data_IF_475070524595
#
_entry.id   IF_475070524595
#
_cell.length_a   1.000
_cell.length_b   1.000
_cell.length_c   1.000
_cell.angle_alpha   90.00
_cell.angle_beta   90.00
_cell.angle_gamma   90.00
#
_symmetry.space_group_name_H-M   'P 1'
#
loop_
_entity.id
_entity.type
_entity.pdbx_description
1 polymer ?
#
# COMPACT_ATOMS: atom_id res chain seq x y z
N UNK A 1 18.85 -1.96 2.12
CA UNK A 1 18.45 -1.70 3.97
C UNK A 1 17.00 -1.35 3.70
N UNK A 2 15.75 -1.96 3.78
CA UNK A 2 14.32 -1.87 3.79
C UNK A 2 13.49 -0.57 4.20
N UNK A 3 12.68 -0.33 3.26
CA UNK A 3 12.13 1.13 3.43
C UNK A 3 10.71 0.72 4.21
N UNK A 4 10.16 1.73 4.76
CA UNK A 4 8.48 2.18 4.70
C UNK A 4 7.50 2.52 3.82
N UNK A 5 6.74 1.67 3.68
CA UNK A 5 5.87 2.49 2.07
C UNK A 5 4.62 2.61 3.30
N UNK A 6 3.71 4.02 3.49
CA UNK A 6 3.34 4.37 3.64
C UNK A 6 2.03 5.16 2.73
N UNK A 7 0.87 4.21 2.53
CA UNK A 7 -0.01 4.26 2.24
C UNK A 7 -0.97 5.36 3.40
N UNK A 8 -1.50 6.43 2.94
CA UNK A 8 -2.15 7.79 3.82
C UNK A 8 -3.77 7.41 2.98
N UNK A 9 -4.56 6.45 3.25
CA UNK A 9 -6.10 6.47 3.14
C UNK A 9 -6.90 7.63 3.16
N UNK A 10 -6.96 8.29 2.13
CA UNK A 10 -8.31 9.18 1.72
C UNK A 10 -9.07 9.25 0.54
N UNK A 11 -10.07 9.03 1.40
CA UNK A 11 -11.78 8.67 1.16
C UNK A 11 -12.33 10.19 0.80
N UNK A 12 -13.33 10.20 -0.40
CA UNK A 12 -14.00 11.67 -0.71
C UNK A 12 -14.94 12.20 -0.12
N UNK A 13 -15.52 11.26 1.01
CA UNK A 13 -16.65 11.56 1.52
C UNK A 13 -16.55 11.44 2.63
N UNK A 14 -17.27 12.12 3.64
CA UNK A 14 -17.02 12.45 5.56
C UNK A 14 -18.14 11.34 6.01
N UNK A 15 -18.75 10.84 5.36
CA UNK A 15 -19.77 9.95 5.88
C UNK A 15 -19.31 8.68 6.03
N UNK A 16 -17.94 8.34 5.33
CA UNK A 16 -17.41 6.77 5.03
C UNK A 16 -16.60 6.53 6.53
N UNK A 17 -16.34 7.01 7.67
CA UNK A 17 -15.55 6.75 8.50
C UNK A 17 -15.67 5.38 9.61
N UNK A 18 -17.17 4.69 8.83
CA UNK A 18 -17.45 3.44 9.34
C UNK A 18 -17.56 2.79 8.40
N UNK A 19 -17.75 2.69 7.44
CA UNK A 19 -17.80 1.64 6.28
C UNK A 19 -16.87 0.90 5.93
N UNK A 20 -16.69 -0.14 5.53
CA UNK A 20 -16.08 -1.37 5.49
C UNK A 20 -14.84 -0.76 4.58
N UNK A 21 -13.47 -1.05 3.90
CA UNK A 21 -13.05 -1.02 2.46
C UNK A 21 -13.45 -1.49 1.42
N UNK A 22 -13.43 -0.35 0.19
CA UNK A 22 -14.07 -1.40 -0.95
C UNK A 22 -13.60 -2.78 -1.46
N UNK A 23 -13.99 -3.49 -1.68
CA UNK A 23 -13.45 -4.90 -2.34
C UNK A 23 -11.81 -4.37 -3.21
N UNK A 24 -11.76 -3.53 -4.23
CA UNK A 24 -10.68 -3.36 -5.23
C UNK A 24 -9.95 -2.91 -4.28
N UNK A 25 -9.94 -2.02 -3.30
CA UNK A 25 -8.96 -1.26 -2.50
C UNK A 25 -8.51 -2.78 -1.75
N UNK A 26 -9.23 -3.56 -0.96
CA UNK A 26 -8.53 -4.43 -0.12
C UNK A 26 -7.97 -5.36 -1.26
N UNK A 27 -7.94 -5.80 -2.66
CA UNK A 27 -7.48 -6.31 -3.20
C UNK A 27 -6.04 -5.46 -3.63
N UNK A 28 -6.04 -4.43 -3.74
CA UNK A 28 -4.43 -3.32 -4.05
C UNK A 28 -3.88 -3.75 -2.54
N UNK A 29 -4.26 -3.43 -2.01
CA UNK A 29 -3.16 -3.77 -0.23
C UNK A 29 -2.84 -4.58 -0.38
N UNK A 30 -3.57 -5.62 -0.33
CA UNK A 30 -2.91 -7.38 -0.33
C UNK A 30 -1.88 -7.24 -1.54
N UNK A 31 -2.01 -6.75 -2.58
CA UNK A 31 -0.71 -7.10 -4.11
C UNK A 31 0.66 -6.05 -3.44
N UNK A 32 0.30 -5.04 -2.31
CA UNK A 32 1.30 -4.25 -1.98
C UNK A 32 2.10 -4.94 -1.46
N UNK A 33 1.07 -5.81 -0.56
CA UNK A 33 2.32 -6.37 0.58
C UNK A 33 2.85 -7.79 -0.26
N UNK A 34 2.25 -7.89 -0.79
CA UNK A 34 3.25 -9.41 -1.74
C UNK A 34 4.12 -8.82 -2.51
N UNK A 35 3.84 -7.61 -3.36
CA UNK A 35 5.06 -6.85 -3.79
C UNK A 35 6.05 -6.30 -3.08
N UNK A 36 5.69 -6.01 -1.42
CA UNK A 36 6.75 -5.86 -0.73
C UNK A 36 7.50 -6.91 -0.18
N UNK A 37 6.92 -8.04 -0.17
CA UNK A 37 7.61 -9.11 0.41
C UNK A 37 6.96 -9.25 1.98
N UNK A 38 6.10 -8.51 2.01
CA UNK A 38 5.37 -8.54 3.68
C UNK A 38 4.28 -9.59 3.71
N UNK A 39 4.46 -11.13 3.73
CA UNK A 39 3.55 -12.21 4.13
C UNK A 39 4.01 -12.88 4.92
N UNK A 40 2.69 -13.56 5.37
CA UNK A 40 2.80 -14.70 6.32
C UNK A 40 3.02 -14.30 7.79
N UNK A 41 2.56 -13.26 8.55
CA UNK A 41 2.58 -13.42 9.69
C UNK A 41 0.95 -12.33 10.37
N UNK A 42 0.32 -13.20 11.33
CA UNK A 42 -0.74 -12.82 12.54
C UNK A 42 -0.20 -10.67 12.63
N UNK A 43 -1.15 -10.32 12.02
CA UNK A 43 -0.99 -8.76 12.36
C UNK A 43 -1.90 -8.40 13.85
N UNK A 44 -1.31 -7.40 14.22
CA UNK A 44 -2.36 -7.01 15.40
C UNK A 44 -1.99 -5.20 14.83
N UNK A 45 -3.28 -4.49 15.83
CA UNK A 45 -3.62 -3.37 15.45
C UNK A 45 -2.11 -2.80 16.74
N UNK A 46 -2.03 -1.91 16.32
CA UNK A 46 -0.94 -1.01 17.14
C UNK A 46 -1.32 -0.26 18.63
N UNK A 47 -0.90 -0.56 19.84
CA UNK A 47 -1.36 -0.57 20.90
C UNK A 47 -1.35 1.11 20.97
N UNK A 48 -2.35 1.81 21.25
CA UNK A 48 -2.07 3.41 21.57
C UNK A 48 -1.92 3.66 23.04
N UNK A 49 -0.65 3.50 23.19
CA UNK A 49 -0.05 4.02 24.83
C UNK A 49 0.82 5.35 24.23
N UNK A 50 0.35 6.27 24.80
CA UNK A 50 1.07 7.40 24.55
C UNK A 50 2.26 7.39 26.28
N UNK A 51 3.64 6.64 25.75
CA UNK A 51 4.51 6.99 26.38
C UNK A 51 5.95 6.80 25.97
N UNK A 52 6.84 7.44 26.42
CA UNK A 52 8.46 7.85 25.51
C UNK A 52 8.81 6.41 25.42
N UNK A 53 9.18 5.52 24.87
CA UNK A 53 9.42 4.43 24.47
C UNK A 53 10.90 4.63 23.92
N UNK A 54 12.35 4.56 25.27
CA UNK A 54 13.34 4.59 24.98
C UNK A 54 13.67 3.19 24.98
N UNK A 55 14.20 3.36 23.62
CA UNK A 55 15.12 2.22 23.66
C UNK A 55 17.11 2.21 23.17
N UNK A 56 17.54 2.87 24.24
CA UNK A 56 19.00 2.44 23.83
C UNK A 56 18.83 0.71 23.65
N UNK A 57 19.63 0.48 22.69
CA UNK A 57 19.72 -1.24 22.12
C UNK A 57 21.00 -0.89 20.81
N UNK A 58 21.81 -1.11 20.85
CA UNK A 58 22.82 -1.07 20.02
C UNK A 58 22.83 -2.79 20.02
N UNK A 59 22.60 -3.02 18.37
CA UNK A 59 23.29 -4.50 17.96
C UNK A 59 23.04 -4.33 16.41
N UNK A 60 24.07 -6.04 15.44
CA UNK A 60 24.85 -5.53 15.46
C UNK A 60 25.44 -5.36 13.63
N UNK A 61 26.44 -5.07 12.94
CA UNK A 61 26.70 -5.01 11.84
C UNK A 61 26.09 -5.90 10.88
N UNK A 62 25.54 -6.27 10.00
CA UNK A 62 25.73 -7.36 9.19
C UNK A 62 24.48 -7.59 8.58
N UNK A 63 22.89 -7.48 9.18
CA UNK A 63 21.99 -7.89 8.81
C UNK A 63 20.90 -6.81 7.91
N UNK A 64 20.47 -6.77 6.63
CA UNK A 64 19.46 -5.81 5.73
C UNK A 64 18.34 -6.07 7.18
N UNK A 65 18.15 -4.75 7.27
CA UNK A 65 16.12 -4.43 8.20
C UNK A 65 15.52 -4.77 6.88
N UNK A 66 14.21 -5.39 7.02
CA UNK A 66 13.36 -6.08 6.18
C UNK A 66 11.94 -4.85 5.92
N UNK A 67 11.44 -4.35 4.68
CA UNK A 67 10.97 -3.41 4.54
C UNK A 67 9.05 -3.37 5.26
N UNK A 68 8.72 -2.74 5.38
CA UNK A 68 7.33 -2.49 6.11
C UNK A 68 6.66 -1.60 5.42
N UNK A 69 5.42 -2.14 5.62
CA UNK A 69 3.93 -1.51 5.08
C UNK A 69 3.14 -0.67 6.26
N UNK A 70 2.49 0.50 6.07
CA UNK A 70 1.58 1.00 6.65
C UNK A 70 0.30 1.61 6.07
N UNK A 71 -0.54 0.81 6.34
CA UNK A 71 -1.72 1.70 5.89
C UNK A 71 -2.50 2.21 7.07
N UNK A 72 -2.42 3.80 6.49
CA UNK A 72 -2.71 5.00 7.65
C UNK A 72 -3.87 5.39 7.35
N UNK A 73 -4.58 6.56 8.05
CA UNK A 73 -5.85 7.14 8.10
C UNK A 73 -6.65 6.27 8.07
N UNK A 74 -7.09 4.99 8.41
CA UNK A 74 -8.31 4.42 8.02
C UNK A 74 -9.15 4.09 9.04
N UNK A 75 -10.51 4.29 8.30
CA UNK A 75 -11.63 4.11 9.29
C UNK A 75 -11.30 2.76 10.33
N UNK A 76 -12.16 2.83 11.43
CA UNK A 76 -12.43 1.60 12.36
C UNK A 76 -12.63 0.89 12.17
N UNK A 77 -14.00 0.21 10.88
CA UNK A 77 -13.95 -0.70 10.27
C UNK A 77 -13.19 -1.25 9.18
N UNK A 78 -12.43 -0.19 8.84
CA UNK A 78 -11.66 -0.28 7.34
C UNK A 78 -10.77 -1.44 8.15
N UNK A 79 -9.81 -0.46 9.64
CA UNK A 79 -8.54 -1.10 10.09
C UNK A 79 -9.00 -2.45 10.47
N UNK A 80 -10.07 -2.99 11.18
CA UNK A 80 -10.67 -4.26 11.95
C UNK A 80 -10.89 -4.98 10.13
N UNK A 81 -11.44 -4.85 9.10
CA UNK A 81 -11.70 -5.87 8.11
C UNK A 81 -10.55 -5.71 7.62
N UNK A 82 -9.59 -4.87 7.11
CA UNK A 82 -7.97 -5.71 6.64
C UNK A 82 -7.41 -6.42 7.44
N UNK A 83 -6.93 -6.09 8.90
CA UNK A 83 -6.51 -6.94 9.63
C UNK A 83 -6.93 -8.27 9.98
N UNK A 84 -8.74 -8.59 9.69
CA UNK A 84 -9.31 -9.59 9.70
C UNK A 84 -9.18 -10.79 8.48
N UNK A 85 -8.73 -9.68 7.91
CA UNK A 85 -8.79 -10.92 6.02
C UNK A 85 -7.09 -11.27 6.12
N UNK A 86 -6.31 -10.36 6.61
CA UNK A 86 -5.18 -10.43 6.16
C UNK A 86 -4.55 -11.55 7.64
N UNK A 87 -5.21 -11.95 8.48
CA UNK A 87 -5.22 -12.94 9.02
C UNK A 87 -5.97 -13.91 9.41
N UNK A 88 -7.13 -13.94 8.10
CA UNK A 88 -7.42 -15.42 7.88
C UNK A 88 -6.89 -15.81 6.69
N UNK A 89 -5.87 -15.39 5.74
CA UNK A 89 -5.03 -15.63 5.33
C UNK A 89 -3.79 -15.90 5.17
N UNK A 90 -3.52 -15.92 6.80
CA UNK A 90 -2.14 -16.25 7.33
C UNK A 90 -2.33 -17.88 8.32
N UNK A 91 -3.48 -18.25 8.38
CA UNK A 91 -3.97 -19.64 9.26
C UNK A 91 -4.32 -20.75 8.03
N UNK A 92 -3.92 -21.65 8.04
CA UNK A 92 -3.87 -23.10 7.66
C UNK A 92 -5.52 -23.77 8.04
N UNK A 93 -5.92 -24.08 7.29
CA UNK A 93 -7.69 -24.72 7.06
C UNK A 93 -7.71 -25.48 8.12
N UNK A 94 -6.69 -26.26 9.09
CA UNK A 94 -7.27 -26.88 10.08
C UNK A 94 -7.41 -25.82 11.30
N UNK A 95 -6.34 -24.76 11.27
CA UNK A 95 -6.75 -23.63 12.38
C UNK A 95 -7.32 -22.78 12.25
N UNK A 96 -7.95 -22.30 11.39
CA UNK A 96 -9.35 -21.97 10.65
C UNK A 96 -10.51 -22.31 11.52
N UNK A 97 -10.97 -23.91 11.33
CA UNK A 97 -11.87 -24.45 12.01
C UNK A 97 -11.93 -24.47 13.18
N UNK A 98 -11.06 -24.55 14.04
CA UNK A 98 -10.62 -24.42 15.30
C UNK A 98 -10.67 -23.29 15.82
N UNK A 99 -10.96 -22.17 15.46
CA UNK A 99 -11.19 -20.94 15.72
C UNK A 99 -12.45 -20.36 15.89
N UNK A 100 -13.09 -21.36 14.84
CA UNK A 100 -14.86 -21.04 14.89
C UNK A 100 -15.36 -21.54 16.55
N UNK A 101 -14.59 -22.04 17.25
CA UNK A 101 -15.14 -22.96 17.82
C UNK A 101 -14.27 -22.43 19.23
N UNK A 102 -13.42 -21.05 19.99
CA UNK A 102 -12.89 -21.03 20.94
C UNK A 102 -12.60 -19.36 20.47
N UNK A 103 -13.34 -18.59 21.53
CA UNK A 103 -13.03 -17.44 22.37
C UNK A 103 -12.63 -16.66 22.91
N UNK A 104 -11.13 -16.96 22.95
CA UNK A 104 -10.20 -16.34 24.29
C UNK A 104 -9.03 -15.38 23.82
N UNK A 105 -8.65 -14.27 24.27
CA UNK A 105 -7.41 -14.11 23.83
C UNK A 105 -6.12 -13.99 24.50
N UNK A 106 -5.17 -14.40 24.05
CA UNK A 106 -3.68 -14.63 25.11
C UNK A 106 -3.22 -14.01 24.41
N UNK A 107 -2.02 -12.99 25.15
CA UNK A 107 -0.70 -13.02 25.11
C UNK A 107 0.10 -11.67 24.57
N UNK A 108 0.95 -11.13 24.96
CA UNK A 108 1.77 -10.25 24.22
C UNK A 108 3.15 -10.36 23.63
N UNK A 109 3.93 -10.09 22.76
CA UNK A 109 5.26 -10.20 22.46
C UNK A 109 5.49 -9.26 21.09
N UNK A 110 6.17 -8.61 21.81
CA UNK A 110 7.69 -7.39 20.78
C UNK A 110 7.30 -7.04 19.10
N UNK A 111 7.90 -5.78 19.53
CA UNK A 111 7.60 -4.96 17.93
C UNK A 111 8.43 -5.29 17.04
N UNK A 112 8.36 -4.88 15.57
CA UNK A 112 7.04 -4.80 15.07
C UNK A 112 6.27 -5.82 13.85
N UNK A 113 5.39 -5.58 13.84
CA UNK A 113 4.78 -6.42 12.53
C UNK A 113 5.01 -5.64 11.55
N UNK A 114 5.60 -6.50 10.04
CA UNK A 114 6.06 -5.77 9.30
C UNK A 114 4.77 -5.08 8.07
N UNK A 115 3.64 -4.88 8.40
CA UNK A 115 2.49 -4.59 7.93
C UNK A 115 1.71 -3.81 9.17
N UNK A 116 1.55 -2.30 9.27
CA UNK A 116 0.65 -2.32 10.13
C UNK A 116 -0.53 -1.40 9.71
N UNK A 117 -1.84 -1.45 10.50
CA UNK A 117 -3.11 -1.03 10.00
C UNK A 117 -3.45 -0.09 10.88
N UNK A 118 -3.54 1.24 10.43
CA UNK A 118 -3.88 2.35 11.43
C UNK A 118 -4.91 3.65 11.50
N UNK A 119 -5.53 3.64 12.59
CA UNK A 119 -6.57 5.31 11.93
C UNK A 119 -5.53 6.07 12.32
N UNK A 120 -4.28 6.29 12.69
CA UNK A 120 -3.43 7.56 12.62
C UNK A 120 -3.26 8.18 11.08
N UNK A 121 -3.12 9.46 11.09
CA UNK A 121 -2.69 10.04 9.96
C UNK A 121 -1.39 9.63 9.83
N UNK A 122 -0.60 10.26 8.75
CA UNK A 122 0.83 10.26 8.48
C UNK A 122 1.57 10.62 9.58
N UNK A 123 1.12 12.34 9.59
CA UNK A 123 1.91 13.54 10.75
C UNK A 123 1.87 12.57 12.10
N UNK A 124 0.90 11.91 12.61
CA UNK A 124 0.56 11.34 14.03
C UNK A 124 1.81 10.28 13.88
N UNK A 125 1.82 9.62 13.28
CA UNK A 125 3.02 8.39 12.86
C UNK A 125 4.16 8.65 12.39
N UNK A 126 4.50 9.59 12.26
CA UNK A 126 5.86 10.13 12.23
C UNK A 126 6.76 10.72 13.27
N UNK A 127 5.42 12.07 13.86
CA UNK A 127 6.01 12.15 15.46
C UNK A 127 6.33 10.99 16.53
N UNK A 128 5.15 9.44 16.76
CA UNK A 128 5.41 9.01 17.24
C UNK A 128 6.58 8.20 17.29
N UNK A 129 7.08 8.01 15.59
CA UNK A 129 8.04 7.01 15.30
C UNK A 129 9.50 8.05 15.16
N UNK A 130 9.46 9.53 15.35
CA UNK A 130 10.74 10.64 15.52
C UNK A 130 11.24 10.59 14.08
N UNK A 131 10.32 10.56 12.86
CA UNK A 131 10.77 10.98 11.91
C UNK A 131 10.54 12.08 11.35
N UNK A 132 11.34 13.04 10.73
CA UNK A 132 11.45 14.04 10.10
C UNK A 132 11.01 13.77 8.59
N UNK A 133 10.03 15.63 8.31
CA UNK A 133 9.51 15.70 6.99
C UNK A 133 11.02 15.09 5.67
N UNK A 134 12.02 15.73 6.00
CA UNK A 134 12.94 15.30 5.41
C UNK A 134 13.26 13.99 5.00
N UNK A 135 13.24 13.05 5.65
CA UNK A 135 13.07 11.89 5.60
C UNK A 135 12.19 11.02 4.89
N UNK A 136 10.97 11.32 4.52
CA UNK A 136 9.82 11.07 4.23
C UNK A 136 9.67 11.58 2.78
N UNK A 137 9.57 10.93 1.61
CA UNK A 137 9.68 11.28 0.16
C UNK A 137 7.96 10.91 -0.11
N UNK A 138 7.42 11.83 -0.59
CA UNK A 138 5.91 12.26 -1.13
C UNK A 138 5.99 11.60 -2.53
N UNK A 139 5.39 10.58 -3.02
CA UNK A 139 5.30 10.24 -4.34
C UNK A 139 3.58 10.86 -4.74
N UNK A 140 4.07 12.05 -5.75
CA UNK A 140 3.74 13.09 -6.46
C UNK A 140 3.46 13.33 -7.43
N UNK A 141 2.39 12.75 -8.53
CA UNK A 141 2.51 12.97 -10.16
C UNK A 141 2.69 14.62 -10.59
N UNK A 142 2.78 15.36 -9.95
CA UNK A 142 2.92 17.34 -10.11
C UNK A 142 4.45 17.41 -9.58
N UNK A 143 5.42 16.64 -8.80
CA UNK A 143 6.43 16.85 -8.16
C UNK A 143 7.18 17.31 -9.34
N UNK A 144 8.58 17.55 -9.86
CA UNK A 144 9.22 18.13 -10.59
C UNK A 144 10.54 17.40 -10.77
N UNK A 145 10.86 16.34 -10.03
CA UNK A 145 11.99 15.40 -9.77
C UNK A 145 11.60 14.29 -9.65
N UNK A 146 11.86 13.12 -11.13
CA UNK A 146 11.96 12.09 -10.73
C UNK A 146 12.41 11.11 -9.53
N UNK A 147 11.79 10.26 -9.16
CA UNK A 147 12.30 9.11 -7.97
C UNK A 147 13.35 8.43 -8.97
N UNK A 148 14.48 8.29 -8.33
CA UNK A 148 16.05 7.83 -8.48
C UNK A 148 16.23 7.01 -7.53
N UNK A 149 17.08 5.12 -8.09
CA UNK A 149 17.90 4.95 -6.86
C UNK A 149 19.00 5.47 -5.92
N UNK A 150 19.09 6.81 -6.04
CA UNK A 150 20.27 7.19 -5.34
C UNK A 150 19.07 8.23 -3.67
N UNK A 151 17.93 8.09 -4.11
CA UNK A 151 16.95 8.70 -3.37
C UNK A 151 16.92 7.46 -1.96
N UNK A 152 17.23 6.31 -2.25
CA UNK A 152 17.38 5.12 -1.32
C UNK A 152 18.39 5.85 -0.19
N UNK A 153 19.02 6.73 -0.60
CA UNK A 153 19.90 6.81 1.00
C UNK A 153 19.63 8.20 1.71
N UNK A 154 18.41 8.81 0.84
CA UNK A 154 17.93 9.88 1.89
C UNK A 154 16.81 10.10 2.20
N UNK A 155 16.11 9.10 1.87
CA UNK A 155 14.33 8.52 2.47
C UNK A 155 14.69 7.80 2.78
N UNK A 156 13.85 7.54 3.91
CA UNK A 156 13.48 6.27 4.94
C UNK A 156 11.92 5.70 4.57
N UNK A 157 10.94 6.68 4.27
CA UNK A 157 9.62 6.68 4.12
C UNK A 157 9.26 7.11 2.66
N UNK A 158 8.22 6.33 2.28
CA UNK A 158 7.35 6.66 0.63
C UNK A 158 6.35 6.38 0.93
N UNK A 159 5.68 7.69 0.87
CA UNK A 159 4.58 7.93 1.05
C UNK A 159 3.71 8.43 -0.10
N UNK A 160 2.32 7.72 -0.03
CA UNK A 160 1.38 7.74 -1.54
C UNK A 160 0.16 8.14 -0.54
N UNK A 161 -0.17 9.60 -0.98
CA UNK A 161 -1.72 10.03 -0.74
C UNK A 161 -2.52 8.73 -1.40
N UNK A 162 -4.10 9.07 -0.99
CA UNK A 162 -4.81 8.14 -2.20
C UNK A 162 -4.75 8.76 -3.18
N UNK A 163 -3.81 7.68 -4.28
CA UNK A 163 -4.43 7.44 -5.42
C UNK A 163 -5.24 6.58 -5.76
N UNK A 164 -6.50 6.66 -5.28
CA UNK A 164 -7.73 6.06 -5.49
C UNK A 164 -8.21 6.37 -7.08
N UNK A 165 -7.73 5.71 -8.10
CA UNK A 165 -8.68 5.32 -9.20
C UNK A 165 -9.23 5.71 -10.48
N UNK A 166 -9.64 7.01 -9.77
CA UNK A 166 -10.09 8.01 -11.03
C UNK A 166 -9.44 8.15 -12.22
N UNK A 167 -10.04 7.99 -12.83
CA UNK A 167 -9.64 8.61 -14.34
C UNK A 167 -11.02 10.08 -15.00
N UNK A 168 -10.44 11.43 -14.93
CA UNK A 168 -9.36 11.75 -14.89
C UNK A 168 -9.17 12.16 -12.80
N UNK A 169 -8.17 11.86 -13.22
CA UNK A 169 -7.09 11.75 -11.77
C UNK A 169 -8.08 12.92 -11.07
N UNK A 170 -8.15 12.35 -9.60
CA UNK A 170 -8.56 13.65 -8.50
C UNK A 170 -7.27 13.64 -7.67
N UNK A 171 -6.48 14.99 -7.87
CA UNK A 171 -5.41 15.38 -7.29
C UNK A 171 -5.13 15.51 -5.70
N UNK A 172 -5.73 14.33 -4.95
CA UNK A 172 -5.80 14.35 -3.52
C UNK A 172 -4.58 14.40 -2.57
N UNK A 173 -3.51 13.95 -3.52
CA UNK A 173 -2.28 14.27 -2.88
C UNK A 173 -1.71 15.51 -2.41
N UNK A 174 -2.97 16.30 -2.85
CA UNK A 174 -2.68 18.31 -2.52
C UNK A 174 -2.95 18.74 -1.19
N UNK A 175 -3.63 17.49 -0.80
CA UNK A 175 -3.38 17.84 0.79
C UNK A 175 -2.85 17.25 1.68
N UNK A 176 -1.33 16.20 0.99
CA UNK A 176 -0.68 16.25 1.51
C UNK A 176 0.97 17.73 1.20
N UNK A 177 0.82 17.13 -0.03
CA UNK A 177 1.52 18.62 -0.42
C UNK A 177 1.69 19.95 0.21
N UNK A 178 0.52 20.18 0.89
CA UNK A 178 0.60 21.45 1.99
C UNK A 178 1.53 21.48 3.00
N UNK A 179 2.40 20.06 3.60
CA UNK A 179 2.68 19.92 4.69
C UNK A 179 4.22 19.92 4.42
N UNK A 180 4.70 20.44 3.20
CA UNK A 180 5.82 20.52 2.38
C UNK A 180 7.39 19.29 2.82
N UNK A 181 6.41 18.14 2.09
CA UNK A 181 7.55 16.83 2.12
C UNK A 181 8.25 17.13 0.60
N UNK A 182 9.28 16.51 0.65
CA UNK A 182 10.60 16.28 -0.65
C UNK A 182 9.32 15.38 -1.31
N UNK A 183 9.64 15.60 -2.64
CA UNK A 183 8.63 14.93 -3.73
C UNK A 183 9.30 14.36 -4.34
N UNK A 184 8.84 13.23 -5.19
CA UNK A 184 9.04 12.78 -6.52
C UNK A 184 8.24 12.32 -7.53
N UNK A 185 8.35 12.26 -8.63
CA UNK A 185 7.23 11.72 -9.24
C UNK A 185 7.71 10.55 -9.81
N UNK A 186 6.61 9.38 -10.54
CA UNK A 186 7.08 8.48 -11.19
C UNK A 186 6.49 8.15 -12.22
N UNK A 187 7.17 9.50 -12.94
CA UNK A 187 6.60 9.28 -14.31
C UNK A 187 4.86 10.23 -15.22
N UNK A 188 4.92 10.24 -16.18
CA UNK A 188 4.15 11.23 -16.22
C UNK A 188 2.30 10.56 -16.71
N UNK A 189 2.39 9.17 -16.37
CA UNK A 189 1.36 8.22 -17.04
C UNK A 189 1.13 7.89 -15.07
N UNK A 190 -0.19 8.49 -15.29
CA UNK A 190 -0.85 7.38 -13.72
C UNK A 190 -0.61 5.84 -13.53
N UNK A 191 -0.29 5.64 -12.33
CA UNK A 191 -0.14 4.50 -11.77
C UNK A 191 -1.14 4.31 -11.05
N UNK A 192 -1.93 2.63 -10.76
CA UNK A 192 -2.23 2.59 -9.51
C UNK A 192 -1.54 2.47 -8.32
N UNK A 193 -1.93 2.21 -7.24
CA UNK A 193 -1.67 3.08 -5.56
C UNK A 193 -0.50 1.51 -5.34
N UNK A 194 -1.15 0.20 -6.20
CA UNK A 194 0.19 -0.63 -5.77
C UNK A 194 1.16 -0.83 -6.65
N UNK A 195 0.70 -0.16 -8.26
CA UNK A 195 1.77 -0.58 -8.68
C UNK A 195 3.01 0.57 -8.60
N UNK A 196 2.67 1.92 -8.29
CA UNK A 196 3.17 3.29 -7.61
C UNK A 196 3.98 2.75 -6.37
N UNK A 197 3.93 1.53 -5.15
CA UNK A 197 4.39 1.55 -4.48
C UNK A 197 5.34 0.19 -4.75
N UNK A 198 5.18 -0.61 -5.56
CA UNK A 198 5.77 -1.66 -6.58
C UNK A 198 7.30 -1.14 -7.37
N UNK A 199 6.80 0.12 -7.99
CA UNK A 199 7.56 0.75 -9.15
C UNK A 199 8.77 1.53 -8.16
N UNK A 200 8.09 1.76 -6.97
CA UNK A 200 9.41 2.88 -6.02
C UNK A 200 9.80 1.40 -5.06
N UNK A 201 9.14 0.81 -4.97
CA UNK A 201 10.49 -0.18 -4.75
C UNK A 201 11.67 -0.76 -5.12
N UNK A 202 11.24 -0.90 -6.44
CA UNK A 202 12.18 -1.49 -7.67
C UNK A 202 12.94 -0.32 -8.06
N UNK A 203 12.77 0.93 -7.45
CA UNK A 203 13.67 2.06 -7.96
C UNK A 203 14.93 1.62 -6.47
N UNK A 204 14.37 2.12 -5.39
CA UNK A 204 14.96 2.18 -4.08
C UNK A 204 15.68 1.10 -3.63
N UNK A 205 15.07 0.19 -3.69
CA UNK A 205 15.76 -1.22 -3.22
C UNK A 205 16.51 -2.00 -4.14
N UNK A 206 15.68 -2.01 -5.38
CA UNK A 206 16.15 -2.96 -6.16
C UNK A 206 17.56 -2.38 -7.07
N UNK A 207 17.17 -0.93 -7.24
CA UNK A 207 18.51 0.17 -7.60
C UNK A 207 17.59 0.01 -9.24
N UNK A 208 16.93 0.24 -9.91
CA UNK A 208 16.48 0.23 -11.26
C UNK A 208 16.09 1.35 -11.68
N UNK A 209 16.45 1.93 -12.66
CA UNK A 209 15.85 3.53 -12.96
C UNK A 209 14.54 2.77 -13.88
N UNK A 210 13.57 4.26 -13.23
CA UNK A 210 12.34 4.62 -14.21
C UNK A 210 12.16 3.90 -15.25
N UNK A 211 13.30 4.31 -16.30
CA UNK A 211 13.21 4.34 -17.61
C UNK A 211 13.31 2.55 -17.98
N UNK A 212 14.03 2.12 -17.30
CA UNK A 212 14.18 0.56 -17.18
C UNK A 212 13.59 -0.52 -17.03
N UNK A 213 12.57 -0.45 -16.12
CA UNK A 213 11.24 -1.10 -16.12
C UNK A 213 10.40 -1.30 -16.81
N UNK A 214 10.00 -2.47 -16.69
CA UNK A 214 9.09 -3.09 -17.87
C UNK A 214 7.83 -2.63 -17.52
N UNK A 215 7.04 -2.10 -18.65
CA UNK A 215 6.01 -1.04 -18.59
C UNK A 215 4.72 -2.04 -19.98
N UNK A 216 3.54 -1.39 -19.22
CA UNK A 216 2.29 -1.91 -20.32
C UNK A 216 1.47 -0.67 -19.73
N UNK A 217 1.22 -0.03 -21.33
CA UNK A 217 0.51 1.39 -21.03
C UNK A 217 -0.51 1.15 -21.37
N UNK A 218 -1.88 1.33 -20.64
CA UNK A 218 -3.36 1.45 -20.83
C UNK A 218 -3.52 -0.03 -21.68
N UNK A 219 -3.64 -0.94 -20.43
CA UNK A 219 -3.80 -2.39 -21.05
C UNK A 219 -5.17 -2.47 -21.33
N UNK A 220 -5.45 -3.49 -22.42
CA UNK A 220 -6.69 -4.15 -22.82
C UNK A 220 -6.88 -5.31 -22.07
N UNK A 221 -8.08 -5.12 -21.10
CA UNK A 221 -8.56 -6.88 -20.39
C UNK A 221 -9.44 -7.12 -21.11
N UNK A 222 -9.45 -8.27 -21.60
CA UNK A 222 -10.26 -9.16 -22.54
C UNK A 222 -11.00 -9.99 -21.56
N UNK A 223 -12.20 -10.44 -21.97
CA UNK A 223 -13.51 -11.48 -21.11
C UNK A 223 -13.94 -11.91 -22.12
N UNK A 224 -13.98 -11.59 -23.22
CA UNK A 224 -14.92 -12.54 -24.66
C UNK A 224 -14.06 -11.86 -25.94
N UNK A 225 -15.20 -12.09 -26.87
CA UNK A 225 -14.89 -11.30 -28.21
C UNK A 225 -15.32 -10.58 -28.50
N UNK A 226 -16.41 -9.81 -27.37
CA UNK A 226 -16.74 -8.74 -27.80
C UNK A 226 -16.96 -8.02 -26.36
N UNK A 227 -16.15 -8.46 -25.09
CA UNK A 227 -16.25 -7.79 -23.69
C UNK A 227 -14.41 -7.69 -23.50
N UNK A 228 -14.50 -6.06 -23.29
CA UNK A 228 -13.14 -5.70 -22.53
C UNK A 228 -13.07 -4.45 -22.03
N UNK A 229 -12.45 -4.23 -21.31
CA UNK A 229 -12.04 -2.87 -20.89
C UNK A 229 -10.70 -2.54 -21.05
N UNK A 230 -10.54 -0.97 -21.37
CA UNK A 230 -9.31 -0.65 -21.21
C UNK A 230 -8.73 0.06 -19.90
N UNK A 231 -7.88 -0.27 -19.58
CA UNK A 231 -7.51 0.46 -18.01
C UNK A 231 -6.98 1.63 -18.14
N UNK A 232 -6.82 2.69 -17.62
CA UNK A 232 -6.38 3.84 -18.04
C UNK A 232 -4.94 4.56 -17.44
N UNK A 233 -4.21 3.45 -17.37
CA UNK A 233 -3.68 3.32 -16.37
C UNK A 233 -2.18 3.15 -16.61
N UNK A 234 -0.81 3.15 -16.43
CA UNK A 234 0.50 2.27 -16.55
C UNK A 234 0.90 1.18 -15.42
N UNK A 235 1.35 -0.12 -15.77
CA UNK A 235 1.22 -1.14 -15.13
C UNK A 235 2.64 -1.57 -15.64
N UNK A 236 3.28 -2.29 -14.20
CA UNK A 236 4.32 -2.82 -14.67
C UNK A 236 3.98 -4.43 -15.05
N UNK A 237 5.05 -4.84 -16.45
CA UNK A 237 4.87 -5.49 -17.12
C UNK A 237 5.43 -6.72 -16.48
N UNK A 238 4.62 -8.26 -16.87
CA UNK A 238 5.44 -9.36 -16.49
C UNK A 238 6.03 -9.81 -17.78
N UNK A 239 6.67 -11.10 -17.94
CA UNK A 239 7.19 -11.42 -18.94
C UNK A 239 6.91 -11.83 -20.03
N UNK A 240 5.40 -12.08 -20.01
CA UNK A 240 4.66 -11.82 -21.58
C UNK A 240 3.98 -11.03 -21.70
N UNK A 241 4.71 -9.61 -21.25
CA UNK A 241 4.00 -8.30 -21.66
C UNK A 241 2.88 -8.03 -20.78
N UNK A 242 1.87 -8.82 -20.16
CA UNK A 242 1.18 -8.68 -19.28
C UNK A 242 1.11 -7.96 -18.03
N UNK A 243 0.19 -6.95 -17.98
CA UNK A 243 0.30 -6.07 -16.51
C UNK A 243 -0.01 -6.73 -15.31
N UNK A 244 1.05 -6.30 -14.39
CA UNK A 244 1.26 -7.22 -13.11
C UNK A 244 -0.37 -6.18 -12.48
N UNK A 245 -1.15 -7.47 -12.11
CA UNK A 245 -2.51 -6.83 -10.97
C UNK A 245 -2.64 -7.38 -9.82
N UNK A 246 -3.70 -6.93 -9.24
CA UNK A 246 -4.51 -7.77 -7.67
C UNK A 246 -5.00 -9.34 -8.54
N UNK A 247 -4.47 -10.05 -8.00
CA UNK A 247 -5.11 -11.41 -7.92
C UNK A 247 -6.99 -11.10 -7.24
N UNK A 248 -7.79 -11.35 -8.11
CA UNK A 248 -9.08 -10.93 -8.35
C UNK A 248 -9.54 -9.81 -9.39
N UNK A 249 -8.31 -9.12 -8.98
CA UNK A 249 -8.85 -7.87 -10.00
C UNK A 249 -9.79 -7.59 -11.09
N UNK A 250 -9.15 -8.44 -12.26
CA UNK A 250 -9.52 -8.86 -13.69
C UNK A 250 -11.18 -9.33 -13.37
N UNK A 251 -11.39 -10.50 -12.38
CA UNK A 251 -12.79 -10.76 -11.78
C UNK A 251 -13.53 -9.93 -11.62
N UNK A 252 -13.25 -9.23 -10.53
CA UNK A 252 -14.36 -7.85 -9.83
C UNK A 252 -14.62 -6.93 -11.20
N UNK A 253 -13.58 -6.60 -11.82
CA UNK A 253 -13.38 -5.60 -13.20
C UNK A 253 -14.37 -6.15 -14.15
N UNK A 254 -14.15 -7.33 -14.18
CA UNK A 254 -15.71 -8.35 -15.71
C UNK A 254 -17.00 -8.45 -14.67
N UNK A 255 -16.99 -8.03 -13.86
CA UNK A 255 -18.36 -8.78 -12.56
C UNK A 255 -19.04 -7.10 -12.42
N UNK A 256 -18.18 -5.79 -12.56
CA UNK A 256 -18.78 -4.79 -12.51
C UNK A 256 -18.78 -4.50 -14.17
N UNK A 257 -18.41 -4.98 -14.94
CA UNK A 257 -18.94 -4.55 -16.76
C UNK A 257 -20.33 -5.09 -16.21
N UNK A 258 -20.50 -6.35 -15.96
CA UNK A 258 -21.90 -7.53 -16.14
C UNK A 258 -22.82 -6.25 -15.83
N UNK A 259 -22.76 -5.70 -14.56
CA UNK A 259 -23.90 -5.04 -13.81
C UNK A 259 -24.08 -3.55 -14.10
N UNK A 260 -23.09 -2.75 -15.44
CA UNK A 260 -23.39 -1.86 -16.04
C UNK A 260 -24.01 -2.22 -17.89
N UNK A 261 -24.09 -3.68 -17.80
CA UNK A 261 -25.02 -3.74 -18.76
C UNK A 261 -26.66 -4.44 -18.63
N UNK A 262 -27.00 -4.28 -17.12
CA UNK A 262 -28.57 -4.74 -16.41
C UNK A 262 -29.76 -3.45 -16.34
N UNK A 263 -29.38 -2.75 -17.29
CA UNK A 263 -30.23 -1.58 -17.54
C UNK A 263 -31.64 -1.62 -18.42
#
# INVERSE_FOLDING_TARGET
MGKTYVIEHMEADEQVHEKPLPEWVVLEYHHILQQIGVEGKKISKPAITASPVDLTTTKPIGSSTPSRVIFANLSSAGTDGLIDLLNQRTETPVARSLRAVSSTPTADLAQPDRCICTMLPVLELMSAERISLSEVCLLDPRAETVLEPADAKRFRWFLFGGILGDDPPRDRTAQLRKFGFPSRHLGPIQMTTDTAVAVSKRIVEDGIELENLPWTDRPTLNFGPRESVEMPFRYLADESGSPIMPQGMKELIHKDMDRAFEF
#
